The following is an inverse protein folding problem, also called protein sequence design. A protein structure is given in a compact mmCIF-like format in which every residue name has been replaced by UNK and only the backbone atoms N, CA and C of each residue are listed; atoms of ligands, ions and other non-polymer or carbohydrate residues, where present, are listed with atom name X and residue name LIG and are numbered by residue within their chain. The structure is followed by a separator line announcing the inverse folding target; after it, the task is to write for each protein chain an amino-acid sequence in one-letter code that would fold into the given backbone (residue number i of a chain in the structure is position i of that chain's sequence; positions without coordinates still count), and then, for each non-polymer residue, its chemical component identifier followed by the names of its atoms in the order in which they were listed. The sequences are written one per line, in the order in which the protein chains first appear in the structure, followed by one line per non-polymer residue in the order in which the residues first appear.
data_IF_613531927785
#
_entry.id   IF_613531927785
#
_cell.length_a   1.000
_cell.length_b   1.000
_cell.length_c   1.000
_cell.angle_alpha   90.00
_cell.angle_beta   90.00
_cell.angle_gamma   90.00
#
_symmetry.space_group_name_H-M   'P 1'
#
loop_
_entity.id
_entity.type
_entity.pdbx_description
1 polymer ?
#
# COMPACT_ATOMS: atom_id res chain seq x y z
N UNK A 1 27.99 -36.98 26.11
CA UNK A 1 28.85 -36.37 27.53
C UNK A 1 29.59 -35.40 26.20
N UNK A 2 29.63 -34.15 26.90
CA UNK A 2 29.52 -32.93 28.13
C UNK A 2 28.86 -31.72 27.23
N UNK A 3 28.15 -31.47 28.49
CA UNK A 3 26.97 -30.16 28.74
C UNK A 3 27.87 -28.28 29.10
N UNK A 4 27.59 -27.79 28.36
CA UNK A 4 28.01 -26.48 28.78
C UNK A 4 26.64 -25.33 29.00
N UNK A 5 26.57 -25.37 29.75
CA UNK A 5 25.37 -24.40 30.26
C UNK A 5 26.08 -23.00 30.76
N UNK A 6 25.33 -21.82 30.52
CA UNK A 6 25.58 -20.59 30.95
C UNK A 6 24.89 -18.86 29.99
N UNK A 7 23.94 -18.65 30.67
CA UNK A 7 23.61 -18.12 31.66
C UNK A 7 22.85 -16.89 31.20
N UNK A 8 21.33 -16.55 31.39
CA UNK A 8 20.19 -15.67 30.79
C UNK A 8 20.26 -14.61 32.09
N UNK A 9 20.65 -13.32 31.59
CA UNK A 9 20.79 -11.94 31.45
C UNK A 9 19.16 -11.28 31.99
N UNK A 10 18.12 -11.60 32.10
CA UNK A 10 16.64 -10.55 32.43
C UNK A 10 17.20 -9.35 32.90
N UNK A 11 16.94 -8.36 32.75
CA UNK A 11 17.28 -7.14 33.70
C UNK A 11 15.74 -6.34 33.56
N UNK A 12 14.76 -6.62 34.65
CA UNK A 12 13.33 -6.28 34.72
C UNK A 12 14.12 -5.20 35.75
N UNK A 13 13.42 -3.58 35.23
CA UNK A 13 12.87 -2.70 36.06
C UNK A 13 11.51 -2.39 36.06
N UNK A 14 10.95 -2.71 36.87
CA UNK A 14 9.43 -2.12 37.75
C UNK A 14 9.94 -1.71 39.30
N UNK A 15 9.21 -0.54 39.75
CA UNK A 15 7.86 0.28 39.26
C UNK A 15 8.81 1.57 39.97
N UNK A 16 8.17 2.76 39.76
CA UNK A 16 7.19 3.52 40.96
C UNK A 16 6.16 4.66 40.59
N UNK A 17 4.65 4.66 40.60
CA UNK A 17 3.78 5.74 40.56
C UNK A 17 3.82 7.03 40.51
N UNK A 18 2.87 7.58 39.46
CA UNK A 18 1.66 8.52 40.19
C UNK A 18 0.99 8.51 39.19
N UNK A 19 -0.31 8.11 38.84
CA UNK A 19 -1.83 8.74 39.88
C UNK A 19 -2.70 9.35 38.97
N UNK A 20 -3.12 9.35 38.55
CA UNK A 20 -4.65 9.75 38.33
C UNK A 20 -5.99 8.72 37.81
N UNK A 21 -7.28 8.74 37.88
CA UNK A 21 -8.69 8.98 38.08
C UNK A 21 -8.80 7.40 37.65
N UNK A 22 -9.54 6.46 37.78
CA UNK A 22 -10.37 6.64 39.03
C UNK A 22 -11.62 6.65 37.85
N UNK A 23 -12.62 5.02 37.82
CA UNK A 23 -13.77 5.21 38.20
C UNK A 23 -14.28 3.87 37.72
N UNK A 24 -14.66 3.31 38.68
CA UNK A 24 -15.60 2.32 39.21
C UNK A 24 -16.56 1.38 38.49
N UNK A 25 -16.36 0.41 38.34
CA UNK A 25 -17.30 -0.91 37.66
C UNK A 25 -19.10 -0.35 38.46
N UNK A 26 -19.52 -0.80 37.23
CA UNK A 26 -21.42 -0.78 37.23
C UNK A 26 -21.94 -1.90 36.67
N UNK A 27 -22.13 -3.18 36.78
CA UNK A 27 -22.76 -4.15 36.46
C UNK A 27 -24.54 -4.04 36.79
N UNK A 28 -24.88 -4.66 36.24
CA UNK A 28 -26.44 -4.61 36.38
C UNK A 28 -27.74 -3.67 36.11
N UNK A 29 -28.28 -3.80 35.11
CA UNK A 29 -29.55 -2.95 34.71
C UNK A 29 -30.14 -4.07 34.15
N UNK A 30 -31.18 -5.10 34.36
CA UNK A 30 -32.02 -6.22 33.58
C UNK A 30 -33.39 -4.96 33.91
N UNK A 31 -33.61 -4.91 32.47
CA UNK A 31 -35.08 -4.12 31.94
C UNK A 31 -35.61 -4.40 30.93
N UNK A 32 -36.47 -5.28 31.24
CA UNK A 32 -37.68 -5.64 30.54
C UNK A 32 -38.28 -4.99 29.37
N UNK A 33 -38.34 -5.06 28.12
CA UNK A 33 -39.02 -5.21 26.73
C UNK A 33 -40.03 -3.35 26.84
N UNK A 34 -39.62 -3.19 25.44
CA UNK A 34 -41.82 -3.50 24.80
C UNK A 34 -40.74 -2.63 23.29
N UNK A 35 -41.50 -2.68 22.01
CA UNK A 35 -41.77 -2.45 20.67
C UNK A 35 -40.38 -1.20 19.96
N UNK A 36 -40.48 -2.04 18.74
CA UNK A 36 -39.71 -0.94 17.74
C UNK A 36 -40.86 0.25 17.46
N UNK A 37 -40.35 1.31 17.68
CA UNK A 37 -40.82 2.97 16.79
C UNK A 37 -40.54 2.84 15.51
N UNK A 38 -40.93 3.01 14.59
CA UNK A 38 -41.24 2.92 13.43
C UNK A 38 -40.08 4.20 13.29
N UNK A 39 -38.83 3.95 12.37
CA UNK A 39 -37.79 5.44 12.41
C UNK A 39 -38.56 5.85 10.63
N UNK A 40 -38.96 6.84 10.33
CA UNK A 40 -39.24 7.45 9.23
C UNK A 40 -37.65 7.49 8.39
N UNK A 41 -37.33 7.11 7.56
CA UNK A 41 -36.19 6.98 6.56
C UNK A 41 -35.47 8.56 6.55
N UNK A 42 -34.67 9.13 7.51
CA UNK A 42 -33.57 10.17 7.41
C UNK A 42 -33.55 10.50 6.12
N UNK A 43 -34.04 11.69 5.29
CA UNK A 43 -33.53 11.70 3.99
C UNK A 43 -31.99 11.99 4.17
N UNK A 44 -31.07 11.58 3.42
CA UNK A 44 -29.57 11.76 3.67
C UNK A 44 -29.47 12.93 3.02
N UNK A 45 -28.88 13.93 3.10
CA UNK A 45 -28.53 14.97 2.59
C UNK A 45 -27.68 14.59 1.35
N UNK A 46 -27.14 14.96 0.40
CA UNK A 46 -26.27 14.70 -0.42
C UNK A 46 -25.73 15.55 -0.22
N UNK A 47 -24.28 15.12 0.47
CA UNK A 47 -23.16 16.34 0.38
C UNK A 47 -22.36 16.19 -1.03
N UNK A 48 -22.56 17.41 -1.27
CA UNK A 48 -21.96 18.41 -2.52
C UNK A 48 -21.01 17.70 -2.93
N UNK A 49 -20.71 17.38 -3.62
CA UNK A 49 -19.72 16.38 -5.04
C UNK A 49 -20.23 16.40 -6.47
N UNK A 50 -20.10 17.32 -6.61
CA UNK A 50 -20.46 17.84 -8.38
C UNK A 50 -19.35 16.73 -9.22
N UNK A 51 -19.67 16.35 -9.76
CA UNK A 51 -18.99 15.16 -10.48
C UNK A 51 -17.54 16.31 -10.89
N UNK A 52 -16.37 15.67 -10.54
CA UNK A 52 -15.20 16.53 -11.12
C UNK A 52 -14.80 16.18 -12.43
N UNK A 53 -14.57 16.98 -13.65
CA UNK A 53 -14.62 16.61 -14.73
C UNK A 53 -13.05 15.54 -15.54
N UNK A 54 -13.62 14.61 -15.61
CA UNK A 54 -12.16 13.45 -15.84
C UNK A 54 -11.63 13.58 -17.36
N UNK A 55 -10.04 14.05 -17.40
CA UNK A 55 -9.59 13.41 -18.41
C UNK A 55 -9.83 12.39 -19.64
N UNK A 56 -8.69 12.08 -20.50
CA UNK A 56 -8.41 10.95 -21.54
C UNK A 56 -8.19 9.76 -20.50
N UNK A 57 -8.48 8.59 -20.64
CA UNK A 57 -8.67 7.71 -19.75
C UNK A 57 -7.71 6.81 -20.69
N UNK A 58 -6.70 6.58 -19.88
CA UNK A 58 -5.70 5.69 -20.60
C UNK A 58 -5.28 4.17 -19.73
N UNK A 59 -5.13 3.25 -20.34
CA UNK A 59 -4.60 1.83 -20.26
C UNK A 59 -3.28 1.90 -19.31
N UNK A 60 -2.99 1.46 -18.69
CA UNK A 60 -1.71 1.45 -17.78
C UNK A 60 -0.94 0.36 -17.09
N UNK A 61 -0.02 -0.19 -17.86
CA UNK A 61 0.41 -1.62 -17.29
C UNK A 61 2.06 -1.01 -16.39
N UNK A 62 2.28 -1.71 -15.58
CA UNK A 62 3.34 -1.76 -14.76
C UNK A 62 3.79 -3.10 -14.63
N UNK A 63 4.95 -3.33 -14.99
CA UNK A 63 5.73 -4.40 -15.04
C UNK A 63 7.08 -4.28 -14.22
N UNK A 64 7.50 -5.27 -13.33
CA UNK A 64 8.25 -5.72 -12.92
C UNK A 64 8.90 -7.17 -13.21
N UNK A 65 10.84 -7.16 -14.42
CA UNK A 65 11.11 -8.42 -14.81
C UNK A 65 12.13 -8.74 -13.51
N UNK A 66 12.23 -10.32 -13.39
CA UNK A 66 13.23 -11.12 -12.92
C UNK A 66 12.83 -12.78 -12.56
N UNK A 67 13.25 -13.12 -11.21
CA UNK A 67 12.42 -14.40 -10.83
C UNK A 67 12.58 -14.28 -9.25
N UNK A 68 11.78 -15.42 -8.67
CA UNK A 68 12.09 -15.32 -7.54
C UNK A 68 10.88 -14.74 -6.81
N UNK A 69 10.99 -14.58 -5.55
CA UNK A 69 9.95 -13.62 -4.70
C UNK A 69 11.02 -12.35 -4.14
N UNK A 70 10.17 -10.91 -4.80
CA UNK A 70 10.37 -9.34 -4.91
C UNK A 70 9.46 -8.71 -3.98
N UNK A 71 10.01 -7.39 -3.14
CA UNK A 71 8.88 -6.27 -2.91
C UNK A 71 8.87 -5.75 -3.82
N UNK A 72 7.49 -5.42 -4.43
CA UNK A 72 7.33 -4.11 -5.20
C UNK A 72 6.66 -3.03 -4.69
N UNK A 73 6.74 -1.61 -4.94
CA UNK A 73 6.36 -0.47 -4.38
C UNK A 73 6.06 0.13 -5.37
N UNK A 74 4.27 0.19 -5.13
CA UNK A 74 3.79 1.27 -7.25
C UNK A 74 3.13 2.39 -6.63
N UNK A 75 2.97 3.15 -7.65
CA UNK A 75 1.53 4.02 -7.91
C UNK A 75 1.28 3.89 -8.92
N UNK A 76 -0.33 3.45 -8.94
CA UNK A 76 -0.93 3.60 -10.26
C UNK A 76 -2.53 4.43 -10.25
N UNK A 77 -3.40 3.21 -10.54
CA UNK A 77 -4.90 4.41 -9.97
C UNK A 77 -5.16 3.94 -8.58
N UNK A 78 -4.58 2.89 -7.88
CA UNK A 78 -4.07 2.41 -6.21
C UNK A 78 -2.62 2.71 -5.89
N UNK A 79 -2.70 2.53 -4.92
CA UNK A 79 -0.70 2.44 -4.04
C UNK A 79 -0.57 1.41 -3.31
N UNK A 80 0.12 0.26 -3.45
CA UNK A 80 0.77 -0.58 -2.17
C UNK A 80 2.12 -0.45 -2.72
N UNK A 81 1.90 -1.74 -1.13
CA UNK A 81 3.77 -2.53 -1.18
C UNK A 81 3.31 -3.68 -0.68
N UNK A 82 3.94 -4.75 -1.45
CA UNK A 82 3.51 -6.12 -1.86
C UNK A 82 4.96 -6.74 -2.00
N UNK A 83 4.69 -8.14 -1.04
CA UNK A 83 5.91 -9.50 -1.77
C UNK A 83 4.87 -10.12 -2.50
N UNK A 84 5.72 -10.03 -4.08
CA UNK A 84 4.77 -10.93 -4.75
C UNK A 84 6.13 -11.95 -5.53
N UNK A 85 5.59 -12.53 -6.86
CA UNK A 85 6.48 -13.59 -7.21
C UNK A 85 6.97 -12.78 -8.64
N UNK A 86 8.04 -13.40 -9.07
CA UNK A 86 8.70 -12.23 -10.57
C UNK A 86 8.46 -13.14 -11.90
N UNK A 87 8.34 -12.89 -12.73
CA UNK A 87 7.78 -11.72 -13.02
C UNK A 87 6.29 -11.46 -12.88
N UNK A 88 6.30 -10.16 -12.58
CA UNK A 88 4.77 -9.64 -12.20
C UNK A 88 4.39 -8.71 -12.33
N UNK A 89 3.25 -8.18 -12.77
CA UNK A 89 2.60 -7.18 -14.26
C UNK A 89 0.97 -6.54 -13.03
N UNK A 90 1.08 -5.40 -13.35
CA UNK A 90 -0.21 -4.94 -13.15
C UNK A 90 -0.77 -3.90 -13.94
N UNK A 91 -2.33 -3.74 -14.82
CA UNK A 91 -3.23 -3.01 -15.17
C UNK A 91 -3.55 -2.39 -14.77
N UNK A 92 -4.03 -0.59 -14.47
CA UNK A 92 -5.22 -0.12 -14.64
C UNK A 92 -5.50 1.06 -15.56
N UNK A 93 -7.09 1.10 -15.66
CA UNK A 93 -7.50 2.18 -16.29
C UNK A 93 -7.78 3.84 -15.91
N UNK A 94 -7.02 4.57 -16.05
CA UNK A 94 -6.71 6.00 -15.48
C UNK A 94 -7.07 6.97 -16.16
N UNK A 95 -7.61 7.90 -15.54
CA UNK A 95 -8.34 9.02 -15.82
C UNK A 95 -8.13 10.18 -14.69
N UNK A 96 -6.95 10.77 -15.50
CA UNK A 96 -6.46 12.05 -14.74
C UNK A 96 -7.60 13.40 -14.39
N UNK A 97 -8.04 13.62 -12.77
CA UNK A 97 -8.88 14.74 -12.27
C UNK A 97 -8.47 15.72 -11.88
N UNK A 98 -8.80 17.03 -11.98
CA UNK A 98 -9.01 18.30 -11.53
C UNK A 98 -7.61 18.36 -11.92
N UNK A 99 -6.43 18.94 -10.78
CA UNK A 99 -5.16 19.32 -11.24
C UNK A 99 -4.84 18.31 -12.08
N UNK A 100 -4.07 17.28 -11.13
CA UNK A 100 -3.80 16.35 -12.62
C UNK A 100 -3.82 16.37 -13.92
N UNK A 101 -5.29 17.22 -14.64
CA UNK A 101 -5.22 17.05 -15.98
C UNK A 101 -4.01 18.07 -16.43
N UNK A 102 -3.83 19.12 -15.69
CA UNK A 102 -3.04 19.80 -15.82
C UNK A 102 -1.06 19.67 -15.90
N UNK A 103 -1.20 19.48 -14.29
CA UNK A 103 0.23 18.84 -13.86
C UNK A 103 0.91 17.29 -14.62
N UNK A 104 -0.30 16.46 -14.83
CA UNK A 104 -0.10 14.77 -14.63
C UNK A 104 -0.31 14.06 -13.78
N UNK A 105 -0.62 12.91 -13.04
CA UNK A 105 -0.79 12.19 -12.30
C UNK A 105 0.71 11.28 -12.40
N UNK A 106 1.04 10.78 -11.33
CA UNK A 106 2.41 10.26 -11.27
C UNK A 106 2.13 8.56 -11.18
N UNK A 107 2.48 7.72 -11.80
CA UNK A 107 2.59 6.57 -12.28
C UNK A 107 4.23 6.21 -11.63
N UNK A 108 4.75 5.23 -10.92
CA UNK A 108 5.63 4.95 -10.32
C UNK A 108 5.52 3.87 -9.94
N UNK A 109 6.76 2.68 -9.88
CA UNK A 109 6.93 1.37 -9.87
C UNK A 109 8.53 1.13 -9.19
N UNK A 110 8.31 0.82 -7.86
CA UNK A 110 10.08 0.67 -7.55
C UNK A 110 10.02 -0.87 -7.35
N UNK A 111 10.89 -1.62 -7.95
CA UNK A 111 11.32 -2.70 -7.76
C UNK A 111 12.66 -3.08 -6.58
N UNK A 112 11.90 -4.10 -5.46
CA UNK A 112 12.98 -4.56 -5.11
C UNK A 112 14.10 -5.42 -5.79
N UNK A 113 15.09 -5.87 -4.80
CA UNK A 113 16.00 -6.51 -4.93
C UNK A 113 16.08 -7.85 -5.04
N UNK A 114 16.10 -8.72 -6.18
CA UNK A 114 16.57 -9.88 -6.79
C UNK A 114 17.88 -10.68 -6.70
N UNK A 115 18.23 -11.70 -7.11
CA UNK A 115 19.41 -12.61 -7.17
C UNK A 115 19.78 -12.62 -8.41
N UNK A 116 20.76 -12.01 -8.84
CA UNK A 116 21.34 -11.88 -10.01
C UNK A 116 22.17 -13.20 -10.22
N UNK A 117 22.49 -13.45 -11.63
CA UNK A 117 23.08 -14.90 -11.77
C UNK A 117 24.45 -14.91 -11.18
N UNK A 118 25.12 -14.14 -11.09
CA UNK A 118 26.40 -13.91 -9.78
C UNK A 118 26.04 -14.40 -8.68
N UNK A 119 25.04 -14.94 -8.51
CA UNK A 119 24.48 -14.84 -7.17
C UNK A 119 24.47 -13.53 -5.99
N UNK A 120 24.97 -12.35 -6.68
CA UNK A 120 24.69 -10.85 -6.12
C UNK A 120 23.21 -10.44 -5.92
N UNK A 121 22.58 -9.97 -5.08
CA UNK A 121 21.70 -8.91 -5.07
C UNK A 121 21.67 -7.49 -6.05
N UNK A 122 20.83 -7.86 -6.85
CA UNK A 122 20.72 -7.09 -7.90
C UNK A 122 18.85 -6.50 -7.74
N UNK A 123 18.78 -4.69 -8.18
CA UNK A 123 17.52 -4.45 -8.27
C UNK A 123 16.70 -5.17 -9.96
N UNK A 124 15.55 -5.44 -9.62
CA UNK A 124 14.87 -5.92 -10.50
C UNK A 124 14.52 -5.17 -11.73
N UNK A 125 14.49 -5.47 -13.03
CA UNK A 125 13.81 -4.38 -14.34
C UNK A 125 12.32 -4.28 -13.92
N UNK A 126 12.12 -3.12 -14.35
CA UNK A 126 10.58 -2.68 -14.83
C UNK A 126 10.64 -1.77 -15.93
N UNK A 127 9.14 -1.51 -16.31
CA UNK A 127 8.56 -0.88 -17.18
C UNK A 127 7.11 -0.19 -17.10
N UNK A 128 6.96 0.61 -17.50
CA UNK A 128 5.54 1.47 -17.45
C UNK A 128 5.38 1.55 -19.40
N UNK A 129 4.27 1.01 -19.58
CA UNK A 129 3.27 1.08 -20.46
C UNK A 129 2.02 1.38 -20.76
N UNK A 130 1.58 2.65 -21.61
CA UNK A 130 0.55 3.91 -21.62
C UNK A 130 0.11 3.48 -22.96
N UNK A 131 -1.18 2.95 -23.12
CA UNK A 131 -2.02 2.10 -24.54
C UNK A 131 -1.11 1.52 -25.09
N UNK A 132 -0.79 0.34 -25.01
CA UNK A 132 0.13 -0.38 -25.96
C UNK A 132 1.67 0.47 -25.84
N UNK A 133 1.85 1.55 -25.69
CA UNK A 133 3.66 1.41 -25.65
C UNK A 133 4.45 2.20 -24.77
N UNK A 134 5.36 1.21 -24.75
CA UNK A 134 6.68 1.82 -23.58
C UNK A 134 6.76 2.56 -23.67
N UNK A 135 6.48 3.29 -22.73
CA UNK A 135 7.21 5.26 -22.50
C UNK A 135 8.44 4.76 -21.30
N UNK A 136 8.66 3.93 -20.47
CA UNK A 136 10.07 3.76 -19.49
C UNK A 136 10.62 2.01 -19.75
N UNK A 137 11.39 2.00 -19.10
CA UNK A 137 11.77 1.23 -19.36
C UNK A 137 13.31 0.71 -18.40
N UNK A 138 13.86 0.28 -17.56
CA UNK A 138 14.43 -0.06 -16.93
C UNK A 138 15.30 -1.00 -16.83
N UNK A 139 16.46 -1.70 -17.16
CA UNK A 139 16.84 -3.13 -16.96
C UNK A 139 17.05 -3.75 -15.98
N UNK A 140 17.07 -3.15 -14.77
CA UNK A 140 17.53 -3.22 -13.24
C UNK A 140 18.96 -3.21 -13.10
N UNK A 141 19.71 -3.94 -12.15
CA UNK A 141 20.88 -4.00 -12.04
C UNK A 141 21.42 -3.31 -10.59
N UNK A 142 22.65 -3.31 -10.19
CA UNK A 142 23.23 -2.64 -9.26
C UNK A 142 23.18 -1.40 -8.45
N UNK A 143 22.69 -0.77 -9.47
CA UNK A 143 22.11 1.11 -9.15
C UNK A 143 20.45 1.12 -9.18
N UNK A 144 19.39 0.04 -9.56
CA UNK A 144 18.19 0.47 -9.33
C UNK A 144 17.48 1.59 -9.47
N UNK A 145 17.18 2.21 -10.03
CA UNK A 145 16.16 3.19 -10.17
C UNK A 145 14.78 2.72 -10.36
N UNK A 146 13.71 3.63 -9.94
CA UNK A 146 12.36 3.17 -9.92
C UNK A 146 12.18 3.56 -11.64
N UNK A 147 11.34 2.87 -12.33
CA UNK A 147 10.31 3.57 -13.29
C UNK A 147 9.49 4.34 -13.14
N UNK A 148 9.40 5.66 -13.58
CA UNK A 148 8.27 7.02 -13.11
C UNK A 148 7.77 7.29 -14.32
N UNK A 149 6.77 7.84 -14.22
CA UNK A 149 6.10 8.49 -15.70
C UNK A 149 5.10 9.28 -15.16
N UNK A 150 4.88 10.38 -16.02
CA UNK A 150 3.94 11.60 -15.09
C UNK A 150 2.91 11.49 -16.80
N UNK A 151 1.81 10.87 -16.15
CA UNK A 151 0.21 10.39 -17.31
C UNK A 151 -0.50 12.05 -17.37
N UNK A 152 -0.42 12.60 -18.68
CA UNK A 152 -1.06 13.68 -19.19
C UNK A 152 -2.45 13.32 -19.45
#
# INVERSE_FOLDING_TARGET
MRKTLTATAFVLAAALLTGCGGDAEKPAGTGKGSSPAAQEPAKSEETGGGAVEEGASHEVTIKVEGTGKSTVMYTLDDSDFAEVELPWTKTATIAPRGAEREVGRLVLVTPGNTTGADGMLVAAGCSITVDGKTVVENKGGKTGKPCSYTLK
#
